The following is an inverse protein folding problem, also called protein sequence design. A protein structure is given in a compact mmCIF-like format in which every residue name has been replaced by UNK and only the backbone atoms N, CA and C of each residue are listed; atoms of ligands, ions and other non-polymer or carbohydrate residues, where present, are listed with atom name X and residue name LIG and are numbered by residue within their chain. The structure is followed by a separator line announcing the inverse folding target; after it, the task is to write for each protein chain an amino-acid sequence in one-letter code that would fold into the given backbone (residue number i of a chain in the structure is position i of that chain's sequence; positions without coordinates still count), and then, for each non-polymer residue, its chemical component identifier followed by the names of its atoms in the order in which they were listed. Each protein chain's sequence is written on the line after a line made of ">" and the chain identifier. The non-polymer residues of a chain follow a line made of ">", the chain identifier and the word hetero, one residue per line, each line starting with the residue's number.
data_IF_011253481448
#
_entry.id   IF_011253481448
#
_cell.length_a   1.000
_cell.length_b   1.000
_cell.length_c   1.000
_cell.angle_alpha   90.00
_cell.angle_beta   90.00
_cell.angle_gamma   90.00
#
_symmetry.space_group_name_H-M   'P 1'
#
loop_
_entity.id
_entity.type
_entity.pdbx_description
1 polymer ?
#
# COMPACT_ATOMS: atom_id res chain seq x y z
N UNK A 1 48.19 37.40 25.45
CA UNK A 1 47.04 36.34 24.93
C UNK A 1 46.21 36.52 23.78
N UNK A 2 45.82 37.71 23.00
CA UNK A 2 44.80 37.79 22.00
C UNK A 2 45.99 37.30 20.19
N UNK A 3 47.70 37.55 20.69
CA UNK A 3 48.59 37.04 20.08
C UNK A 3 48.59 35.55 20.20
N UNK A 4 48.97 35.04 21.21
CA UNK A 4 48.99 33.41 21.90
C UNK A 4 47.43 32.52 21.19
N UNK A 5 46.38 33.13 21.35
CA UNK A 5 45.35 33.07 20.70
C UNK A 5 45.06 32.75 19.86
N UNK A 6 45.40 33.66 19.04
CA UNK A 6 45.40 33.78 17.18
C UNK A 6 46.95 32.42 16.81
N UNK A 7 47.78 32.57 17.23
CA UNK A 7 48.84 30.45 17.24
C UNK A 7 48.26 30.10 17.04
N UNK A 8 47.55 29.36 18.31
CA UNK A 8 46.62 28.15 18.80
C UNK A 8 45.84 28.17 17.69
N UNK A 9 45.05 28.79 17.39
CA UNK A 9 43.57 28.41 16.34
C UNK A 9 44.72 28.62 14.56
N UNK A 10 45.77 29.18 14.35
CA UNK A 10 46.78 28.67 13.04
C UNK A 10 47.09 27.74 13.49
N UNK A 11 47.73 26.97 14.53
CA UNK A 11 48.76 26.01 14.70
C UNK A 11 47.44 24.60 15.05
N UNK A 12 46.12 24.77 15.08
CA UNK A 12 45.13 24.04 15.43
C UNK A 12 44.87 23.62 13.82
N UNK A 13 44.62 25.00 12.80
CA UNK A 13 43.54 24.82 11.82
C UNK A 13 44.63 24.13 10.66
N UNK A 14 46.19 24.09 11.11
CA UNK A 14 47.44 23.58 10.10
C UNK A 14 47.38 21.78 10.75
N UNK A 15 47.02 21.52 11.76
CA UNK A 15 47.44 20.31 12.64
C UNK A 15 45.75 19.62 11.43
N UNK A 16 44.88 20.46 11.59
CA UNK A 16 43.43 19.86 10.84
C UNK A 16 44.04 19.60 9.48
N UNK A 17 44.47 20.40 8.64
CA UNK A 17 44.67 20.34 7.60
C UNK A 17 45.98 19.33 7.35
N UNK A 18 46.65 18.60 8.43
CA UNK A 18 47.41 17.52 8.18
C UNK A 18 46.93 16.42 8.29
N UNK A 19 45.80 16.35 9.05
CA UNK A 19 45.06 15.28 9.56
C UNK A 19 44.36 14.75 8.36
N UNK A 20 43.44 15.80 7.85
CA UNK A 20 42.89 15.77 6.39
C UNK A 20 43.90 15.09 5.42
N UNK A 21 45.04 15.63 5.02
CA UNK A 21 45.92 15.29 4.03
C UNK A 21 46.56 13.75 4.29
N UNK A 22 46.62 13.40 5.47
CA UNK A 22 46.86 11.34 6.03
C UNK A 22 45.79 11.15 5.88
N UNK A 23 44.05 10.93 6.19
CA UNK A 23 43.38 10.64 6.05
C UNK A 23 42.75 10.42 4.48
N UNK A 24 42.95 11.24 3.47
CA UNK A 24 43.24 11.41 2.01
C UNK A 24 44.10 10.35 1.46
N UNK A 25 45.04 9.88 1.71
CA UNK A 25 46.54 9.46 1.50
C UNK A 25 46.18 7.86 2.03
N UNK A 26 45.60 8.15 3.50
CA UNK A 26 45.39 6.54 3.70
C UNK A 26 44.06 5.97 2.61
N UNK A 27 42.59 6.81 2.69
CA UNK A 27 42.01 6.16 2.07
C UNK A 27 42.77 6.02 0.24
N UNK A 28 43.28 7.09 -0.42
CA UNK A 28 43.73 6.82 -1.20
C UNK A 28 44.68 5.71 -1.94
N UNK A 29 45.43 5.02 -0.74
CA UNK A 29 46.33 3.88 -0.45
C UNK A 29 45.42 2.46 -0.54
N UNK A 30 44.30 2.55 0.31
CA UNK A 30 43.23 1.48 0.62
C UNK A 30 42.37 1.37 -0.56
N UNK A 31 42.25 2.44 -1.40
CA UNK A 31 42.10 1.95 -3.34
C UNK A 31 42.93 1.66 -4.19
N UNK A 32 44.16 1.57 -3.68
CA UNK A 32 45.18 0.98 -4.93
C UNK A 32 46.19 0.11 -5.12
N UNK A 33 45.83 -1.09 -3.34
CA UNK A 33 46.09 -2.06 -3.51
C UNK A 33 45.78 -3.47 -3.66
N UNK A 34 44.56 -3.13 -4.22
CA UNK A 34 44.40 -4.72 -5.08
C UNK A 34 43.52 -4.13 -6.59
N UNK A 35 44.65 -3.96 -7.44
CA UNK A 35 44.41 -4.76 -8.93
C UNK A 35 43.80 -6.07 -8.88
N UNK A 36 42.71 -6.88 -9.58
CA UNK A 36 42.23 -7.69 -9.38
C UNK A 36 42.53 -7.98 -10.31
N UNK A 37 43.74 -9.79 -10.34
CA UNK A 37 44.46 -9.92 -11.04
C UNK A 37 43.09 -10.31 -11.96
N UNK A 38 43.44 -10.65 -13.55
CA UNK A 38 42.52 -11.43 -14.23
C UNK A 38 42.08 -12.26 -14.18
N UNK A 39 41.15 -12.88 -13.75
CA UNK A 39 40.23 -13.72 -13.71
C UNK A 39 40.43 -14.30 -15.12
N UNK A 40 41.28 -15.61 -15.37
CA UNK A 40 40.87 -16.36 -16.43
C UNK A 40 39.95 -17.12 -16.95
N UNK A 41 38.92 -16.49 -17.94
CA UNK A 41 37.88 -16.69 -18.15
C UNK A 41 37.89 -18.05 -18.23
N UNK A 42 37.43 -19.36 -17.65
CA UNK A 42 37.28 -21.00 -18.29
C UNK A 42 36.56 -21.47 -17.95
N UNK A 43 35.87 -20.96 -19.63
CA UNK A 43 34.71 -21.82 -20.22
C UNK A 43 33.04 -21.42 -19.23
N UNK A 44 32.26 -20.54 -19.92
CA UNK A 44 30.69 -21.19 -20.29
C UNK A 44 31.07 -20.60 -21.60
N UNK A 45 30.30 -21.17 -22.48
CA UNK A 45 30.65 -20.70 -24.10
C UNK A 45 28.91 -20.44 -24.34
N UNK A 46 28.87 -19.19 -23.92
CA UNK A 46 27.74 -18.19 -24.52
C UNK A 46 28.62 -17.53 -25.10
N UNK A 47 28.67 -17.81 -26.35
CA UNK A 47 29.23 -16.23 -27.46
C UNK A 47 28.15 -16.28 -28.86
N UNK A 48 27.56 -15.24 -28.96
CA UNK A 48 26.83 -15.27 -30.34
C UNK A 48 25.18 -15.36 -29.91
N UNK A 49 24.82 -14.93 -28.53
CA UNK A 49 23.71 -14.42 -28.33
C UNK A 49 23.81 -12.62 -28.76
N UNK A 50 22.05 -12.74 -29.31
CA UNK A 50 22.48 -11.19 -29.50
C UNK A 50 21.71 -10.58 -27.72
N UNK A 51 22.03 -9.18 -27.92
CA UNK A 51 21.07 -8.31 -26.66
C UNK A 51 19.97 -8.47 -26.09
N UNK A 52 19.25 -8.93 -26.93
CA UNK A 52 17.77 -8.72 -27.01
C UNK A 52 17.20 -10.46 -26.91
N UNK A 53 18.39 -11.55 -26.76
CA UNK A 53 17.62 -12.63 -25.63
C UNK A 53 17.67 -12.35 -23.94
N UNK A 54 16.34 -12.09 -23.76
CA UNK A 54 15.98 -12.41 -22.04
C UNK A 54 15.79 -14.10 -22.33
N UNK A 55 16.87 -14.07 -21.62
CA UNK A 55 16.41 -15.82 -20.69
C UNK A 55 15.30 -15.71 -19.98
N UNK A 56 14.30 -16.69 -20.41
CA UNK A 56 12.88 -17.17 -19.54
C UNK A 56 13.24 -16.98 -17.90
N UNK A 57 12.30 -15.89 -17.14
CA UNK A 57 12.52 -16.15 -16.10
C UNK A 57 12.15 -17.58 -15.30
N UNK A 58 12.77 -17.87 -14.60
CA UNK A 58 12.16 -18.95 -13.46
C UNK A 58 10.97 -18.67 -13.12
N UNK A 59 10.14 -19.71 -12.53
CA UNK A 59 8.80 -19.57 -12.52
C UNK A 59 8.82 -18.81 -11.14
N UNK A 60 9.79 -19.40 -10.01
CA UNK A 60 10.40 -18.87 -8.65
C UNK A 60 10.99 -17.59 -8.54
N UNK A 61 11.42 -17.15 -9.76
CA UNK A 61 11.89 -15.74 -10.65
C UNK A 61 10.32 -14.77 -10.95
N UNK A 62 9.02 -15.28 -11.59
CA UNK A 62 8.01 -14.96 -11.87
C UNK A 62 7.01 -14.72 -10.28
N UNK A 63 7.16 -15.45 -10.02
CA UNK A 63 6.37 -15.43 -8.06
C UNK A 63 7.19 -14.18 -7.44
N UNK A 64 8.58 -14.71 -7.36
CA UNK A 64 9.22 -13.22 -6.42
C UNK A 64 8.98 -11.96 -7.57
N UNK A 65 8.89 -11.56 -9.03
CA UNK A 65 8.14 -10.61 -9.23
C UNK A 65 7.11 -10.13 -8.81
N UNK A 66 5.61 -11.47 -9.18
CA UNK A 66 4.80 -10.33 -8.81
C UNK A 66 4.27 -10.26 -7.24
N UNK A 67 5.26 -10.73 -6.24
CA UNK A 67 5.21 -10.36 -4.84
C UNK A 67 5.61 -8.94 -4.26
N UNK A 68 6.52 -8.58 -5.51
CA UNK A 68 7.04 -7.06 -5.35
C UNK A 68 5.90 -6.49 -5.75
N UNK A 69 5.38 -6.80 -6.94
CA UNK A 69 4.37 -5.96 -7.74
C UNK A 69 3.53 -5.60 -6.58
N UNK A 70 2.85 -7.16 -5.96
CA UNK A 70 1.68 -6.78 -5.32
C UNK A 70 1.93 -5.56 -3.42
N UNK A 71 3.10 -5.74 -3.39
CA UNK A 71 3.65 -4.96 -2.20
C UNK A 71 3.82 -3.76 -2.42
N UNK A 72 3.93 -3.28 -3.97
CA UNK A 72 4.67 -1.76 -4.49
C UNK A 72 2.87 -1.07 -4.76
N UNK A 73 2.08 -1.61 -5.62
CA UNK A 73 0.77 -1.53 -5.70
C UNK A 73 -0.63 -1.90 -5.11
N UNK A 74 -0.77 -2.90 -4.34
CA UNK A 74 -2.26 -3.60 -3.85
C UNK A 74 -1.90 -3.65 -2.11
N UNK A 75 -1.01 -4.02 -1.59
CA UNK A 75 -0.73 -3.93 0.02
C UNK A 75 0.31 -4.55 0.60
N UNK A 76 0.80 -3.51 1.22
CA UNK A 76 1.93 -3.54 2.28
C UNK A 76 1.91 -4.36 3.21
N UNK A 77 0.84 -4.87 3.38
CA UNK A 77 0.47 -6.02 4.74
C UNK A 77 -0.02 -7.08 4.33
N UNK A 78 -0.09 -7.62 4.32
CA UNK A 78 -0.75 -8.80 4.70
C UNK A 78 -1.77 -9.22 5.90
N UNK A 79 -3.53 -9.50 5.77
CA UNK A 79 -4.01 -9.76 6.62
C UNK A 79 -3.89 -10.72 7.64
N UNK A 80 -3.35 -11.74 7.26
CA UNK A 80 -3.20 -13.34 7.75
C UNK A 80 -1.30 -13.79 7.23
N UNK A 81 -1.33 -14.99 7.95
CA UNK A 81 0.01 -15.78 6.72
C UNK A 81 -0.24 -15.65 5.39
N UNK A 82 0.44 -15.83 4.23
CA UNK A 82 0.21 -15.73 2.99
C UNK A 82 -0.41 -17.47 2.88
N UNK A 83 0.31 -18.34 3.51
CA UNK A 83 -0.07 -19.77 3.30
C UNK A 83 -1.66 -19.78 3.83
N UNK A 84 -2.14 -19.31 4.52
CA UNK A 84 -3.52 -19.16 4.87
C UNK A 84 -4.16 -18.45 4.24
N UNK A 85 -3.90 -17.51 3.29
CA UNK A 85 -4.73 -16.86 2.10
C UNK A 85 -4.73 -17.90 1.08
N UNK A 86 -3.45 -18.44 0.59
CA UNK A 86 -3.49 -18.97 -0.58
C UNK A 86 -4.22 -20.73 -0.29
N UNK A 87 -4.46 -20.91 0.63
CA UNK A 87 -5.36 -22.10 1.33
C UNK A 87 -6.69 -21.61 1.57
N UNK A 88 -7.10 -20.61 1.21
CA UNK A 88 -8.46 -20.25 1.18
C UNK A 88 -9.19 -20.52 -0.05
N UNK A 89 -10.44 -20.73 -0.33
CA UNK A 89 -11.57 -21.53 -1.30
C UNK A 89 -11.88 -20.01 -2.13
N UNK A 90 -11.55 -19.76 -3.36
CA UNK A 90 -12.06 -18.51 -4.15
C UNK A 90 -13.61 -18.58 -3.43
N UNK A 91 -14.06 -17.20 -2.47
CA UNK A 91 -16.12 -17.80 -2.39
C UNK A 91 -16.25 -16.24 -3.32
N UNK A 92 -17.34 -17.20 -4.33
CA UNK A 92 -18.00 -16.85 -5.26
C UNK A 92 -18.73 -15.48 -5.28
N UNK A 93 -19.04 -15.67 -3.86
CA UNK A 93 -20.05 -14.64 -3.39
C UNK A 93 -19.45 -12.98 -2.69
N UNK A 94 -18.21 -13.01 -2.70
CA UNK A 94 -17.49 -12.12 -2.50
C UNK A 94 -17.56 -11.00 -2.84
N UNK A 95 -17.88 -9.70 -2.70
CA UNK A 95 -18.11 -8.47 -3.21
C UNK A 95 -16.99 -7.86 -2.81
N UNK A 96 -16.49 -6.88 -3.57
CA UNK A 96 -15.31 -5.37 -3.40
C UNK A 96 -16.21 -4.95 -2.31
N UNK A 97 -17.39 -4.76 -2.26
CA UNK A 97 -17.78 -3.46 -1.24
C UNK A 97 -17.74 -3.98 0.20
N UNK A 98 -17.70 -5.07 0.62
CA UNK A 98 -17.62 -5.91 1.99
C UNK A 98 -15.81 -6.19 2.02
N UNK A 99 -15.14 -5.88 1.29
CA UNK A 99 -13.88 -6.28 1.31
C UNK A 99 -13.17 -6.26 2.84
N UNK A 100 -13.34 -4.32 3.05
CA UNK A 100 -12.88 -4.04 4.66
C UNK A 100 -13.17 -4.20 5.64
N UNK A 101 -15.02 -5.22 5.61
CA UNK A 101 -15.99 -4.89 6.79
C UNK A 101 -15.14 -6.33 7.96
N UNK A 102 -15.26 -7.52 7.25
CA UNK A 102 -14.29 -8.61 8.12
C UNK A 102 -12.70 -8.97 7.82
N UNK A 103 -12.39 -9.91 8.42
CA UNK A 103 -10.84 -10.25 8.57
C UNK A 103 -11.32 -11.43 6.92
N UNK A 104 -12.49 -12.19 6.82
CA UNK A 104 -12.63 -13.39 5.78
C UNK A 104 -12.72 -12.33 4.56
N UNK A 105 -13.41 -11.45 4.46
CA UNK A 105 -13.43 -10.48 3.08
C UNK A 105 -12.37 -9.93 2.94
N UNK A 106 -11.39 -9.27 3.55
CA UNK A 106 -9.86 -9.27 3.61
C UNK A 106 -9.19 -10.18 3.00
N UNK A 107 -9.03 -11.15 3.43
CA UNK A 107 -8.40 -12.17 2.97
C UNK A 107 -9.24 -12.51 1.66
N UNK A 108 -9.53 -12.52 1.28
CA UNK A 108 -10.17 -12.92 -0.09
C UNK A 108 -10.46 -11.87 -1.06
N UNK A 109 -10.37 -10.62 -0.93
CA UNK A 109 -10.10 -9.29 -1.37
C UNK A 109 -8.21 -9.76 -1.94
N UNK A 110 -7.75 -9.92 -0.97
CA UNK A 110 -6.22 -10.15 -1.39
C UNK A 110 -5.68 -11.15 -1.81
N UNK A 111 -6.49 -12.22 -2.12
CA UNK A 111 -6.27 -13.52 -2.71
C UNK A 111 -6.54 -13.57 -3.67
N UNK A 112 -7.73 -12.45 -4.17
CA UNK A 112 -7.74 -12.47 -6.05
C UNK A 112 -6.66 -11.27 -6.38
N UNK A 113 -6.41 -10.18 -5.97
CA UNK A 113 -5.42 -9.47 -6.72
C UNK A 113 -3.95 -10.27 -6.32
N UNK A 114 -3.76 -11.58 -5.56
CA UNK A 114 -2.83 -12.54 -5.74
C UNK A 114 -2.45 -13.45 -7.00
N UNK A 115 -4.09 -14.34 -7.20
CA UNK A 115 -4.20 -14.74 -8.26
C UNK A 115 -4.57 -13.92 -9.29
N UNK A 116 -4.72 -12.74 -9.89
CA UNK A 116 -4.50 -12.06 -10.44
C UNK A 116 -3.26 -11.58 -11.42
N UNK A 117 -2.16 -11.52 -10.22
CA UNK A 117 -0.66 -11.07 -10.07
C UNK A 117 0.04 -12.40 -10.65
N UNK A 118 -0.29 -13.66 -10.68
CA UNK A 118 0.10 -14.78 -10.72
C UNK A 118 0.13 -15.54 -11.86
N UNK A 119 1.16 -15.58 -12.60
CA UNK A 119 0.98 -16.11 -13.78
C UNK A 119 0.40 -17.59 -14.05
N UNK A 120 -0.52 -18.02 -15.40
CA UNK A 120 -1.21 -19.46 -14.97
C UNK A 120 -0.15 -20.69 -13.93
N UNK A 121 1.10 -20.31 -14.77
CA UNK A 121 1.97 -21.61 -14.74
C UNK A 121 2.30 -21.54 -13.16
N UNK A 122 2.81 -20.56 -12.61
CA UNK A 122 3.07 -20.53 -11.36
C UNK A 122 1.87 -20.57 -10.05
N UNK A 123 0.99 -20.57 -10.49
CA UNK A 123 -0.02 -20.66 -9.12
C UNK A 123 0.38 -22.26 -8.82
N UNK A 124 0.44 -23.15 -9.55
CA UNK A 124 1.44 -24.51 -8.85
C UNK A 124 2.17 -24.63 -7.90
N UNK A 125 2.89 -22.96 -7.85
CA UNK A 125 3.79 -23.08 -7.12
C UNK A 125 4.30 -22.13 -5.88
N UNK A 126 2.32 -21.44 -5.91
CA UNK A 126 1.96 -20.78 -5.05
C UNK A 126 2.86 -20.78 -3.50
N UNK A 127 2.57 -22.84 -3.12
CA UNK A 127 3.36 -22.72 -1.75
C UNK A 127 4.06 -22.97 -1.41
N UNK A 128 5.36 -22.11 -2.70
CA UNK A 128 7.01 -21.87 -2.23
C UNK A 128 6.88 -20.33 -2.63
N UNK A 129 8.49 -19.82 -1.37
CA UNK A 129 9.06 -19.12 -0.62
C UNK A 129 8.57 -17.29 -1.74
N UNK A 130 7.25 -17.66 -1.77
CA UNK A 130 6.57 -16.00 -2.36
C UNK A 130 6.78 -14.88 -1.17
N UNK A 131 7.14 -15.23 0.48
CA UNK A 131 7.22 -14.59 1.12
C UNK A 131 8.60 -13.89 1.40
N UNK A 132 9.73 -14.25 0.85
CA UNK A 132 11.11 -14.26 0.57
C UNK A 132 11.44 -12.25 0.50
N UNK A 133 10.78 -12.04 -0.78
CA UNK A 133 11.20 -10.92 -1.27
C UNK A 133 10.29 -9.70 -1.77
N UNK A 134 9.54 -9.29 -0.38
CA UNK A 134 9.12 -7.75 -0.69
C UNK A 134 10.11 -7.34 0.91
N UNK A 135 11.78 -7.54 -0.15
CA UNK A 135 12.87 -6.57 0.50
C UNK A 135 12.31 -5.21 0.86
N UNK A 136 11.72 -4.75 2.24
CA UNK A 136 11.72 -3.33 2.54
C UNK A 136 13.44 -2.84 2.60
N UNK A 137 14.29 -3.30 2.65
CA UNK A 137 15.71 -3.28 2.89
C UNK A 137 15.95 -2.33 1.15
N UNK A 138 15.53 -2.36 0.58
CA UNK A 138 15.47 -1.78 -0.97
C UNK A 138 14.65 -0.01 -1.03
N UNK A 139 13.81 -0.36 -0.47
CA UNK A 139 12.87 0.75 -0.46
C UNK A 139 13.55 1.76 0.85
N UNK A 140 14.15 1.13 2.29
CA UNK A 140 14.74 2.03 2.82
C UNK A 140 16.38 2.24 2.31
N UNK A 141 16.72 1.53 1.36
CA UNK A 141 17.93 1.96 0.38
C UNK A 141 17.95 3.39 -0.31
N UNK A 142 16.53 3.63 -1.16
CA UNK A 142 16.27 4.54 -1.61
C UNK A 142 16.06 5.81 -1.01
N UNK A 143 15.02 5.62 0.25
CA UNK A 143 14.76 6.31 1.30
C UNK A 143 15.76 6.81 1.66
N UNK A 144 16.77 6.36 2.31
CA UNK A 144 18.05 6.90 3.36
C UNK A 144 18.51 8.08 2.17
N UNK A 145 19.14 7.27 1.05
CA UNK A 145 20.15 7.92 0.26
C UNK A 145 19.58 9.46 -0.29
N UNK A 146 17.96 9.35 -0.70
CA UNK A 146 17.58 10.54 -1.11
C UNK A 146 16.95 11.26 -0.35
N UNK A 147 16.27 11.24 0.61
CA UNK A 147 15.32 11.79 1.37
C UNK A 147 16.34 13.31 2.16
N UNK A 148 17.49 12.45 2.83
CA UNK A 148 17.98 13.52 3.31
C UNK A 148 19.19 14.48 2.40
N UNK A 149 18.66 14.45 1.59
CA UNK A 149 19.55 15.58 0.41
C UNK A 149 18.30 16.49 -0.09
N UNK A 150 17.13 16.21 0.61
CA UNK A 150 15.85 16.98 0.16
C UNK A 150 14.97 17.61 1.26
N UNK A 151 15.26 16.86 2.87
CA UNK A 151 14.31 17.32 3.51
C UNK A 151 14.62 17.46 4.96
N UNK A 152 15.88 16.94 5.20
CA UNK A 152 17.04 17.31 6.63
C UNK A 152 18.00 16.52 6.40
N UNK A 153 18.52 16.50 7.57
CA UNK A 153 20.07 16.17 7.78
C UNK A 153 20.45 14.50 8.04
N UNK A 154 21.54 14.42 7.51
CA UNK A 154 21.61 13.18 7.94
C UNK A 154 22.05 13.17 9.58
N UNK A 155 21.91 13.49 10.13
CA UNK A 155 22.03 13.69 11.79
C UNK A 155 20.78 13.12 12.36
N UNK A 156 19.67 14.23 11.47
CA UNK A 156 18.30 13.92 12.07
C UNK A 156 18.19 11.95 12.24
N UNK A 157 18.56 11.62 11.19
CA UNK A 157 18.63 9.95 10.79
C UNK A 157 19.23 9.16 11.63
N UNK A 158 20.04 9.48 12.45
CA UNK A 158 21.25 8.86 12.94
C UNK A 158 20.74 8.20 14.34
N UNK A 159 19.99 8.87 14.75
CA UNK A 159 19.70 7.93 16.07
C UNK A 159 17.90 7.83 16.40
N UNK A 160 17.33 6.73 16.82
CA UNK A 160 15.72 6.95 17.21
C UNK A 160 15.86 8.40 17.92
N UNK A 161 16.35 9.17 18.61
CA UNK A 161 15.98 10.25 19.37
C UNK A 161 16.37 11.11 18.68
N UNK A 162 17.25 11.49 17.35
CA UNK A 162 16.83 12.69 16.60
C UNK A 162 16.13 12.77 15.45
N UNK A 163 15.39 11.43 15.03
CA UNK A 163 14.26 10.94 14.30
C UNK A 163 12.76 11.38 15.12
N UNK A 164 12.61 11.08 16.20
CA UNK A 164 12.25 11.71 16.73
C UNK A 164 11.60 12.98 17.04
N UNK A 165 12.95 14.04 17.73
CA UNK A 165 12.71 15.41 17.42
C UNK A 165 12.67 16.06 16.59
N UNK A 166 13.17 15.69 15.74
CA UNK A 166 13.04 16.11 13.98
C UNK A 166 11.63 16.14 13.62
N UNK A 167 11.09 15.19 13.76
CA UNK A 167 9.56 14.34 12.82
C UNK A 167 8.42 14.40 13.82
N UNK A 168 8.61 14.45 14.87
CA UNK A 168 6.95 13.76 15.59
C UNK A 168 5.92 14.50 15.34
N UNK A 169 5.73 15.67 15.00
CA UNK A 169 4.94 16.74 14.48
C UNK A 169 4.74 16.61 12.96
N UNK A 170 5.62 15.84 11.97
CA UNK A 170 5.31 16.00 10.32
C UNK A 170 4.62 14.31 10.23
N UNK A 171 4.88 13.46 11.48
CA UNK A 171 4.30 12.12 11.82
C UNK A 171 2.89 12.32 12.85
N UNK A 172 2.47 13.22 13.05
CA UNK A 172 1.04 13.78 13.77
C UNK A 172 0.99 13.31 15.06
N UNK A 173 2.15 13.07 15.37
CA UNK A 173 2.35 12.99 17.08
C UNK A 173 1.54 13.95 17.96
N UNK A 174 0.78 14.01 19.15
CA UNK A 174 0.04 14.84 19.81
C UNK A 174 1.09 14.59 20.98
N UNK A 175 1.00 15.50 21.58
CA UNK A 175 1.85 15.79 23.24
C UNK A 175 0.84 15.18 24.24
N UNK A 176 1.20 14.86 25.26
CA UNK A 176 0.16 14.70 26.36
C UNK A 176 -1.08 15.96 26.82
N UNK A 177 -1.98 15.53 27.27
CA UNK A 177 -2.84 16.66 27.77
C UNK A 177 -2.97 16.33 29.83
N UNK A 178 -3.81 16.93 30.05
CA UNK A 178 -4.07 16.59 31.40
C UNK A 178 -5.05 15.67 31.33
N UNK A 179 -6.19 14.98 30.07
CA UNK A 179 -7.10 14.10 30.09
C UNK A 179 -6.57 13.19 28.89
N UNK A 180 -5.69 12.90 28.66
CA UNK A 180 -4.76 12.07 27.60
C UNK A 180 -3.72 12.09 27.38
N UNK A 181 -3.48 10.81 27.34
CA UNK A 181 -1.68 10.20 27.42
C UNK A 181 -1.06 10.91 25.70
N UNK A 182 -0.02 10.97 25.61
CA UNK A 182 0.47 11.45 23.91
C UNK A 182 0.47 10.00 23.26
N UNK A 183 -0.30 10.54 22.07
CA UNK A 183 -0.31 9.40 20.80
C UNK A 183 -0.14 9.75 19.12
N UNK A 184 -0.16 9.27 18.40
CA UNK A 184 -0.02 9.61 17.02
C UNK A 184 -1.41 9.46 16.42
N UNK A 185 -1.89 10.69 15.96
CA UNK A 185 -2.68 10.70 15.25
C UNK A 185 -1.96 10.53 13.88
N UNK A 186 -2.67 9.19 13.01
CA UNK A 186 -2.40 9.09 11.50
C UNK A 186 -3.33 10.02 10.59
N UNK A 187 -4.07 10.31 11.11
CA UNK A 187 -4.50 11.38 9.74
C UNK A 187 -4.54 12.96 10.01
N UNK A 188 -3.79 13.04 11.32
CA UNK A 188 -2.94 14.69 11.40
C UNK A 188 -1.69 14.69 11.35
N UNK A 189 -1.12 13.56 10.42
CA UNK A 189 0.03 13.55 9.76
C UNK A 189 0.58 14.54 8.96
N UNK A 190 1.51 15.94 9.09
CA UNK A 190 1.27 16.39 8.15
C UNK A 190 1.90 16.17 7.04
N UNK A 191 2.91 15.10 6.74
CA UNK A 191 3.31 14.85 5.78
C UNK A 191 2.33 13.89 4.80
N UNK A 192 1.38 14.09 5.04
CA UNK A 192 0.38 13.39 4.08
C UNK A 192 -0.17 14.40 3.43
N UNK A 193 -0.58 15.89 3.45
CA UNK A 193 -0.80 16.62 2.92
C UNK A 193 0.06 17.70 2.14
N UNK A 194 -0.72 18.48 0.96
CA UNK A 194 -0.24 19.31 0.05
C UNK A 194 -0.45 20.45 0.95
N UNK A 195 0.54 21.50 1.81
CA UNK A 195 0.38 22.20 2.83
C UNK A 195 -0.87 22.49 3.79
N UNK A 196 -0.57 21.11 4.83
CA UNK A 196 -1.28 21.42 5.72
C UNK A 196 -1.40 22.45 6.90
N UNK A 197 -2.92 22.85 6.83
CA UNK A 197 -3.30 23.96 7.94
C UNK A 197 -3.21 23.91 9.44
N UNK A 198 -3.20 22.45 10.07
CA UNK A 198 -3.26 22.00 11.30
C UNK A 198 -4.85 21.59 11.15
N UNK A 199 -5.35 21.31 10.41
CA UNK A 199 -7.02 21.10 10.14
C UNK A 199 -7.07 19.90 8.69
N UNK A 200 -7.94 18.91 8.95
CA UNK A 200 -7.59 17.72 8.18
C UNK A 200 -8.82 18.07 7.00
N UNK A 201 -7.92 18.16 5.78
CA UNK A 201 -8.99 18.54 4.22
C UNK A 201 -8.66 17.48 3.74
N UNK A 202 -9.70 17.00 3.44
CA UNK A 202 -9.52 15.76 2.15
C UNK A 202 -9.58 15.89 0.67
N UNK A 203 -9.40 17.31 0.47
CA UNK A 203 -9.05 17.47 -0.97
C UNK A 203 -7.17 17.58 -1.08
N UNK A 204 -6.81 18.01 0.09
CA UNK A 204 -5.15 17.77 0.18
C UNK A 204 -4.27 16.39 1.41
N UNK A 205 -4.95 15.60 1.48
CA UNK A 205 -4.71 14.38 2.15
C UNK A 205 -4.09 13.22 0.75
N UNK A 206 -3.15 12.85 1.32
CA UNK A 206 -2.22 12.31 0.83
C UNK A 206 -1.98 12.86 -0.63
N UNK A 207 -1.63 14.04 -0.68
CA UNK A 207 -0.96 14.51 -2.04
C UNK A 207 0.24 15.61 -1.53
N UNK A 208 0.85 15.22 -0.06
CA UNK A 208 2.12 15.57 0.35
C UNK A 208 3.04 14.65 -0.41
N UNK A 209 4.30 15.81 -0.92
CA UNK A 209 5.25 15.73 -2.08
C UNK A 209 5.81 14.93 -1.89
N UNK A 210 6.17 14.66 -0.17
CA UNK A 210 7.49 13.28 0.12
C UNK A 210 6.29 11.86 -0.11
N UNK A 211 5.34 11.81 -0.21
CA UNK A 211 4.60 10.54 -0.91
C UNK A 211 4.97 10.35 -2.09
N UNK A 212 4.91 11.11 -2.74
CA UNK A 212 5.06 10.91 -4.83
C UNK A 212 6.53 10.89 -5.16
N UNK A 213 7.60 11.56 -3.91
CA UNK A 213 8.66 11.13 -3.78
C UNK A 213 9.54 9.63 -3.26
N UNK A 214 8.80 9.13 -2.23
CA UNK A 214 9.10 8.25 -1.62
C UNK A 214 8.42 6.88 -2.69
N UNK A 215 6.76 7.55 -3.58
CA UNK A 215 6.71 6.11 -4.37
C UNK A 215 7.76 5.88 -5.61
N UNK A 216 7.91 7.21 -5.87
CA UNK A 216 9.05 7.16 -6.99
C UNK A 216 9.98 6.54 -6.99
N UNK A 217 10.76 7.10 -5.86
CA UNK A 217 12.07 6.12 -5.74
C UNK A 217 11.93 4.84 -5.45
N UNK A 218 11.13 4.25 -5.16
CA UNK A 218 10.55 2.46 -5.13
C UNK A 218 10.14 2.12 -6.89
N UNK A 219 9.57 2.91 -7.41
CA UNK A 219 9.33 2.60 -8.65
C UNK A 219 10.14 2.43 -9.50
N UNK A 220 11.14 3.83 -9.57
CA UNK A 220 11.79 4.46 -10.41
C UNK A 220 13.62 4.65 -9.92
N UNK A 221 13.94 4.23 -8.53
CA UNK A 221 14.94 4.56 -7.85
C UNK A 221 14.99 5.89 -7.74
N UNK A 222 16.36 6.09 -6.65
CA UNK A 222 16.98 7.47 -6.33
C UNK A 222 16.64 8.55 -7.61
N UNK A 223 17.79 8.29 -8.48
CA UNK A 223 17.67 8.83 -9.95
C UNK A 223 16.60 9.45 -10.74
N UNK A 224 15.45 8.64 -10.70
CA UNK A 224 13.97 9.06 -10.55
C UNK A 224 13.12 10.14 -9.72
N UNK A 225 13.31 9.59 -8.42
CA UNK A 225 12.79 10.52 -7.71
C UNK A 225 13.70 11.92 -7.40
N UNK A 226 14.54 12.03 -7.87
CA UNK A 226 15.27 13.24 -8.27
C UNK A 226 14.89 14.25 -9.48
N UNK A 227 14.76 13.23 -10.30
CA UNK A 227 13.55 13.65 -11.66
C UNK A 227 13.28 14.29 -11.41
N UNK A 228 12.07 13.50 -10.66
CA UNK A 228 10.81 13.94 -10.30
C UNK A 228 10.61 15.72 -10.30
N UNK A 229 11.60 15.39 -8.32
CA UNK A 229 12.08 16.77 -8.12
C UNK A 229 12.21 18.17 -8.85
N UNK A 230 13.51 17.36 -9.42
CA UNK A 230 13.79 18.27 -10.47
C UNK A 230 12.69 19.29 -12.05
N UNK A 231 11.66 18.77 -11.96
CA UNK A 231 10.57 18.66 -12.77
C UNK A 231 11.03 17.88 -14.04
N UNK A 232 11.93 17.27 -14.23
CA UNK A 232 12.83 16.76 -15.14
C UNK A 232 12.54 15.09 -14.94
N UNK A 233 11.19 14.65 -15.47
CA UNK A 233 10.73 13.85 -15.12
C UNK A 233 11.85 12.71 -16.43
N UNK A 234 12.69 12.21 -16.89
CA UNK A 234 13.25 11.67 -17.90
C UNK A 234 12.63 9.94 -17.85
N UNK A 235 12.37 9.41 -18.59
CA UNK A 235 11.56 7.69 -18.86
C UNK A 235 12.51 6.94 -18.08
N UNK A 236 12.07 6.20 -17.28
CA UNK A 236 12.60 4.94 -16.25
C UNK A 236 13.65 4.23 -17.56
N UNK A 237 14.83 3.41 -16.59
CA UNK A 237 15.00 2.53 -17.41
C UNK A 237 14.32 1.27 -17.28
N UNK A 238 14.90 0.34 -18.30
CA UNK A 238 14.28 -0.83 -18.29
C UNK A 238 14.10 -1.84 -17.31
N UNK A 239 16.07 -1.64 -16.19
CA UNK A 239 16.26 -2.42 -14.97
C UNK A 239 15.36 -1.69 -13.89
N UNK A 240 14.33 -0.87 -13.90
CA UNK A 240 13.47 -0.20 -12.88
C UNK A 240 11.83 -1.12 -12.54
N UNK A 241 11.40 -1.46 -11.34
CA UNK A 241 10.66 -1.65 -10.82
C UNK A 241 9.53 -1.23 -11.90
N UNK A 242 8.91 -0.23 -12.22
CA UNK A 242 7.64 0.41 -13.27
C UNK A 242 8.00 -0.20 -14.57
N UNK A 243 9.16 -0.48 -15.14
CA UNK A 243 9.50 -0.89 -16.40
C UNK A 243 8.97 -2.93 -16.69
N UNK A 244 9.61 -3.62 -14.98
CA UNK A 244 9.56 -5.04 -15.09
C UNK A 244 7.56 -5.06 -14.35
N UNK A 245 7.51 -4.31 -14.01
CA UNK A 245 5.86 -4.85 -13.51
C UNK A 245 4.93 -4.31 -14.28
N UNK A 246 5.06 -3.30 -15.49
CA UNK A 246 3.91 -2.35 -16.20
C UNK A 246 3.74 -1.61 -15.55
N UNK A 247 4.26 -0.76 -14.63
CA UNK A 247 2.93 0.37 -13.71
C UNK A 247 2.73 1.66 -14.61
N UNK A 248 1.34 1.48 -15.12
CA UNK A 248 1.32 3.09 -15.65
C UNK A 248 0.27 4.02 -15.48
N UNK A 249 -0.50 3.42 -13.98
CA UNK A 249 -1.11 3.89 -13.41
C UNK A 249 -0.97 3.73 -11.91
N UNK A 250 -1.39 4.98 -11.01
CA UNK A 250 -1.35 4.59 -9.71
C UNK A 250 -2.95 3.40 -9.18
N UNK A 251 -2.33 2.71 -8.54
CA UNK A 251 -3.62 1.80 -7.11
C UNK A 251 -3.44 2.48 -6.14
N UNK A 252 -4.52 1.97 -5.63
CA UNK A 252 -5.18 2.59 -3.98
C UNK A 252 -4.13 2.21 -2.98
N UNK A 253 -3.42 1.29 -3.30
CA UNK A 253 -2.31 0.66 -2.49
C UNK A 253 -0.74 1.37 -2.53
N UNK A 254 -1.06 2.57 -3.63
CA UNK A 254 0.54 3.21 -3.60
C UNK A 254 0.61 4.39 -2.68
N UNK A 255 -0.57 4.98 -2.85
CA UNK A 255 -0.45 6.11 -2.03
C UNK A 255 -0.86 5.92 -0.18
N UNK A 256 -1.45 4.96 -0.18
CA UNK A 256 -1.63 4.39 0.90
C UNK A 256 -0.61 3.79 1.79
N UNK A 257 0.35 2.74 0.76
CA UNK A 257 1.40 2.37 1.20
C UNK A 257 3.16 3.70 1.42
N UNK A 258 2.58 4.24 0.65
CA UNK A 258 3.56 5.93 0.71
C UNK A 258 3.68 6.42 2.20
N UNK A 259 2.12 6.40 2.59
CA UNK A 259 1.85 7.58 3.44
C UNK A 259 2.06 6.48 4.68
N UNK A 260 2.09 5.00 4.60
CA UNK A 260 2.62 4.23 5.98
C UNK A 260 4.29 4.15 6.22
N UNK A 261 4.78 4.35 4.87
CA UNK A 261 6.27 4.26 4.51
C UNK A 261 6.88 5.29 4.87
N UNK A 262 6.27 6.56 4.58
CA UNK A 262 6.80 7.67 4.88
C UNK A 262 6.79 8.34 6.70
N UNK A 263 5.48 7.52 6.96
CA UNK A 263 5.30 7.43 8.64
C UNK A 263 6.11 7.14 9.21
N UNK A 264 6.58 5.58 8.86
CA UNK A 264 7.48 4.53 9.37
C UNK A 264 8.73 4.91 9.40
N UNK A 265 9.31 5.72 8.15
CA UNK A 265 11.03 6.60 7.87
C UNK A 265 11.21 7.05 8.91
N UNK A 266 10.01 8.29 8.91
CA UNK A 266 10.44 9.54 9.91
C UNK A 266 9.86 9.23 11.27
N UNK A 267 9.99 8.22 11.74
CA UNK A 267 9.08 7.58 13.16
C UNK A 267 10.93 6.99 13.49
N UNK A 268 10.40 7.44 15.75
CA UNK A 268 12.21 7.04 15.91
C UNK A 268 12.19 4.87 15.71
N UNK A 269 11.47 4.17 15.62
CA UNK A 269 11.30 2.88 15.08
C UNK A 269 12.85 2.85 14.21
N UNK A 270 13.13 1.63 14.29
CA UNK A 270 14.63 1.43 13.25
C UNK A 270 14.23 0.41 12.50
N UNK A 271 13.18 -0.68 12.89
CA UNK A 271 12.59 -1.71 11.76
C UNK A 271 11.44 -1.46 11.27
N UNK A 272 10.42 -1.73 10.57
CA UNK A 272 8.87 -2.35 10.00
C UNK A 272 8.64 -3.79 10.55
N UNK A 273 8.06 -3.54 11.80
CA UNK A 273 7.60 -5.03 12.32
C UNK A 273 7.27 -6.28 11.80
N UNK A 274 7.48 -7.61 11.16
CA UNK A 274 6.50 -8.13 10.73
C UNK A 274 4.76 -7.92 10.76
N UNK A 275 4.28 -7.97 12.14
CA UNK A 275 3.62 -7.57 13.17
C UNK A 275 3.00 -5.84 12.50
N UNK A 276 3.71 -5.25 12.18
CA UNK A 276 3.64 -3.90 11.38
C UNK A 276 2.86 -3.00 12.66
N UNK A 277 4.04 -3.50 13.91
CA UNK A 277 3.69 -2.45 15.30
C UNK A 277 5.38 -2.18 15.29
N UNK A 278 5.75 -0.68 16.10
CA UNK A 278 6.75 0.05 16.23
C UNK A 278 7.07 -0.41 17.47
N UNK A 279 8.36 -0.49 17.64
CA UNK A 279 8.87 -1.15 19.01
C UNK A 279 9.28 -0.03 19.85
N UNK A 280 9.38 1.47 19.69
CA UNK A 280 9.56 2.27 20.39
C UNK A 280 8.82 3.62 19.99
N UNK A 281 7.88 3.46 19.22
CA UNK A 281 6.64 4.36 19.01
C UNK A 281 5.23 3.98 19.46
N UNK A 282 5.25 3.11 19.39
CA UNK A 282 4.12 2.15 19.52
C UNK A 282 2.95 2.12 18.27
N UNK A 283 3.30 2.72 17.02
CA UNK A 283 2.58 2.97 16.27
C UNK A 283 2.51 1.63 15.66
N UNK A 284 0.94 1.01 15.07
CA UNK A 284 0.68 0.01 14.40
C UNK A 284 0.63 0.58 13.15
N UNK A 285 1.45 0.48 12.56
CA UNK A 285 1.35 0.71 10.58
C UNK A 285 0.75 -0.14 9.72
N UNK A 286 0.65 -1.41 10.26
CA UNK A 286 -0.41 -2.35 9.30
C UNK A 286 -2.05 -1.72 9.84
N UNK A 287 -2.85 -1.42 11.01
CA UNK A 287 -3.47 -0.34 10.93
C UNK A 287 -3.88 1.06 10.73
N UNK A 288 -2.47 1.41 10.13
CA UNK A 288 -2.59 2.68 9.56
C UNK A 288 -2.76 2.56 7.79
N UNK A 289 -1.98 1.68 7.13
CA UNK A 289 -1.93 1.13 6.19
C UNK A 289 -3.48 0.72 5.76
N UNK A 290 -4.40 -0.25 6.77
CA UNK A 290 -5.70 -0.64 6.41
C UNK A 290 -6.48 0.23 6.49
N UNK A 291 -6.05 1.54 7.31
CA UNK A 291 -7.03 2.81 7.79
C UNK A 291 -7.00 3.58 6.41
N UNK A 292 -5.83 3.59 5.52
CA UNK A 292 -5.19 4.48 4.33
C UNK A 292 -5.78 3.73 3.09
N UNK A 293 -5.93 2.73 2.89
CA UNK A 293 -6.34 1.89 1.70
C UNK A 293 -7.95 1.83 1.74
N UNK A 294 -8.40 1.95 2.73
CA UNK A 294 -10.15 1.92 3.01
C UNK A 294 -10.53 2.75 3.18
N UNK A 295 -10.16 4.28 3.52
CA UNK A 295 -10.69 5.14 3.27
C UNK A 295 -10.68 5.87 1.44
N UNK A 296 -9.60 5.32 1.04
CA UNK A 296 -9.04 5.45 -0.60
C UNK A 296 -10.26 4.71 -1.55
N UNK A 297 -10.12 3.17 -1.28
CA UNK A 297 -11.09 2.19 -1.85
C UNK A 297 -12.33 2.57 -1.92
N UNK A 298 -13.11 3.22 -0.37
CA UNK A 298 -14.33 3.49 0.29
C UNK A 298 -14.45 4.86 -0.46
N UNK A 299 -13.63 5.53 -0.82
CA UNK A 299 -13.89 7.25 -1.33
C UNK A 299 -14.23 6.52 -2.94
N UNK A 300 -13.38 6.01 -3.73
CA UNK A 300 -13.20 5.83 -4.99
C UNK A 300 -15.09 4.96 -5.09
N UNK A 301 -15.11 3.87 -4.61
CA UNK A 301 -16.59 3.10 -4.66
C UNK A 301 -17.47 3.82 -4.29
N UNK A 302 -17.81 4.86 -3.69
CA UNK A 302 -18.91 5.75 -3.46
C UNK A 302 -18.74 7.05 -4.19
N UNK A 303 -17.99 7.15 -5.93
CA UNK A 303 -17.68 8.25 -6.79
C UNK A 303 -17.12 9.55 -6.11
N UNK A 304 -16.90 9.44 -4.79
CA UNK A 304 -15.88 10.60 -3.87
C UNK A 304 -15.23 11.13 -4.60
N UNK A 305 -15.53 12.81 -5.68
CA UNK A 305 -14.61 13.61 -5.90
C UNK A 305 -12.96 13.55 -5.39
N UNK A 306 -12.76 13.82 -4.30
CA UNK A 306 -11.80 14.27 -3.61
C UNK A 306 -10.79 12.87 -3.46
N UNK A 307 -11.13 11.33 -4.08
CA UNK A 307 -10.70 10.49 -4.11
C UNK A 307 -10.32 9.93 -6.03
N UNK A 308 -11.05 10.27 -6.44
CA UNK A 308 -11.10 10.32 -8.19
C UNK A 308 -9.74 11.62 -8.49
N UNK A 309 -10.37 12.93 -7.47
CA UNK A 309 -8.98 13.72 -7.79
C UNK A 309 -7.73 13.45 -7.27
N UNK A 310 -7.75 12.94 -6.22
CA UNK A 310 -6.30 12.10 -5.21
C UNK A 310 -5.75 11.10 -6.89
N UNK A 311 -6.47 9.77 -7.10
CA UNK A 311 -5.92 9.60 -7.94
C UNK A 311 -5.08 9.96 -9.72
N UNK A 312 -6.01 10.87 -9.94
CA UNK A 312 -6.00 11.72 -11.11
C UNK A 312 -4.42 12.42 -11.03
N UNK A 313 -4.20 12.99 -9.60
CA UNK A 313 -3.03 13.85 -9.04
C UNK A 313 -1.99 12.46 -9.40
N UNK A 314 -2.07 11.81 -8.50
CA UNK A 314 -0.75 10.50 -8.48
C UNK A 314 -1.01 10.35 -10.03
N UNK A 315 -1.87 10.59 -11.22
CA UNK A 315 -1.07 10.06 -12.26
C UNK A 315 -0.93 11.17 -12.84
N UNK A 316 -1.61 12.33 -13.34
CA UNK A 316 -0.72 13.51 -13.63
C UNK A 316 0.64 13.68 -13.39
N UNK A 317 1.08 13.66 -12.16
CA UNK A 317 2.38 13.78 -11.48
C UNK A 317 3.39 12.98 -11.94
N UNK A 318 2.78 11.69 -11.97
CA UNK A 318 3.83 10.33 -11.85
C UNK A 318 3.80 9.77 -13.04
N UNK A 319 2.55 9.71 -14.05
CA UNK A 319 2.64 9.43 -15.56
C UNK A 319 2.37 10.06 -16.86
N UNK A 320 2.90 11.68 -16.72
CA UNK A 320 2.28 12.23 -17.39
C UNK A 320 2.23 12.10 -18.80
N UNK A 321 2.97 10.94 -19.39
CA UNK A 321 2.78 10.94 -20.61
C UNK A 321 2.54 9.33 -20.83
N UNK A 322 1.22 8.98 -19.95
CA UNK A 322 0.69 7.50 -20.16
C UNK A 322 -0.77 7.96 -20.97
N UNK A 323 -0.61 7.64 -22.29
CA UNK A 323 -2.00 7.48 -22.99
C UNK A 323 -3.17 7.01 -22.37
N UNK A 324 -3.02 6.31 -21.07
CA UNK A 324 -3.99 5.31 -20.28
C UNK A 324 -4.40 6.52 -19.05
N UNK A 325 -3.77 7.51 -18.78
CA UNK A 325 -3.89 8.23 -17.82
C UNK A 325 -5.56 8.51 -17.14
N UNK A 326 -5.55 8.65 -16.12
CA UNK A 326 -6.87 7.84 -15.25
C UNK A 326 -8.25 9.55 -15.79
N UNK A 327 -8.12 10.41 -16.86
CA UNK A 327 -8.75 11.27 -17.42
C UNK A 327 -10.11 10.71 -18.19
N UNK A 328 -10.04 9.67 -18.85
CA UNK A 328 -11.31 8.61 -19.05
C UNK A 328 -11.04 6.62 -18.90
N UNK A 329 -12.02 6.72 -17.27
CA UNK A 329 -12.26 4.80 -17.74
C UNK A 329 -10.67 4.44 -17.15
N UNK A 330 -11.14 4.10 -15.79
CA UNK A 330 -10.82 2.22 -15.72
C UNK A 330 -10.82 1.88 -13.94
N UNK A 331 -11.96 2.54 -12.90
CA UNK A 331 -12.48 1.97 -12.39
C UNK A 331 -13.24 1.42 -12.06
N UNK A 332 -13.80 -0.08 -12.30
CA UNK A 332 -14.72 -0.76 -12.26
C UNK A 332 -14.84 -1.61 -14.06
N UNK A 333 -15.50 -2.25 -13.86
CA UNK A 333 -15.62 -3.43 -15.24
C UNK A 333 -16.38 -2.81 -16.51
N UNK A 334 -16.29 -1.29 -16.55
CA UNK A 334 -17.68 -0.66 -17.64
C UNK A 334 -17.55 -1.25 -19.17
N UNK A 335 -16.62 -2.03 -19.55
CA UNK A 335 -17.06 -2.78 -20.27
C UNK A 335 -17.12 -4.10 -20.17
N UNK A 336 -17.90 -4.63 -19.28
CA UNK A 336 -18.29 -5.78 -19.07
C UNK A 336 -20.03 -5.02 -18.95
N UNK A 337 -19.93 -4.33 -18.07
CA UNK A 337 -21.13 -3.67 -17.52
C UNK A 337 -21.80 -3.47 -18.61
N UNK A 338 -21.34 -2.45 -19.86
CA UNK A 338 -21.95 -1.94 -20.32
C UNK A 338 -22.53 -3.21 -21.72
N UNK A 339 -21.48 -4.12 -21.83
CA UNK A 339 -21.91 -5.23 -22.47
C UNK A 339 -23.49 -5.99 -21.79
N UNK A 340 -23.20 -6.20 -20.93
CA UNK A 340 -24.34 -6.86 -20.32
C UNK A 340 -25.61 -5.97 -20.17
N UNK A 341 -25.78 -4.67 -19.99
CA UNK A 341 -26.60 -3.71 -19.90
C UNK A 341 -26.72 -3.74 -21.62
N UNK A 342 -25.96 -3.92 -22.45
CA UNK A 342 -26.94 -4.07 -24.03
C UNK A 342 -27.50 -4.55 -23.99
N UNK A 343 -26.87 -6.51 -23.56
CA UNK A 343 -27.47 -7.15 -23.98
C UNK A 343 -28.67 -7.99 -23.15
N UNK A 344 -28.72 -7.03 -21.89
CA UNK A 344 -30.19 -6.98 -21.07
C UNK A 344 -31.19 -6.12 -21.70
N UNK A 345 -30.93 -4.81 -22.01
CA UNK A 345 -31.88 -3.91 -22.44
C UNK A 345 -31.88 -4.51 -24.16
N UNK A 346 -31.37 -4.89 -24.96
CA UNK A 346 -31.89 -5.74 -26.31
C UNK A 346 -32.70 -7.11 -25.85
N UNK A 347 -32.31 -8.19 -25.04
CA UNK A 347 -32.91 -8.88 -24.34
C UNK A 347 -34.98 -8.19 -23.86
N UNK A 348 -34.27 -6.91 -22.95
CA UNK A 348 -35.98 -6.46 -22.87
C UNK A 348 -36.53 -6.08 -24.08
N UNK A 349 -35.85 -5.02 -25.22
CA UNK A 349 -36.21 -4.51 -26.13
C UNK A 349 -37.00 -5.92 -26.99
N UNK A 350 -36.26 -7.26 -26.97
CA UNK A 350 -36.76 -8.08 -27.91
C UNK A 350 -38.00 -8.76 -27.00
N UNK A 351 -38.40 -8.72 -25.96
CA UNK A 351 -39.69 -9.02 -24.81
C UNK A 351 -40.36 -8.17 -25.20
N UNK A 352 -40.41 -7.16 -25.26
CA UNK A 352 -41.73 -5.56 -25.57
C UNK A 352 -41.96 -5.82 -27.22
N UNK A 353 -41.33 -5.95 -27.77
CA UNK A 353 -41.31 -5.77 -30.17
C UNK A 353 -42.51 -6.64 -29.11
N UNK A 354 -43.47 -5.88 -30.22
CA UNK A 354 -44.93 -6.22 -30.08
C UNK A 354 -45.44 -7.59 -31.14
N UNK A 355 -45.52 -8.49 -30.79
CA UNK A 355 -45.57 -9.78 -32.17
C UNK A 355 -46.47 -9.56 -32.51
N UNK A 356 -46.38 -9.92 -33.99
CA UNK A 356 -46.83 -9.62 -35.12
C UNK A 356 -48.57 -10.20 -34.77
N UNK A 357 -49.52 -9.36 -35.42
CA UNK A 357 -50.74 -9.92 -34.80
C UNK A 357 -51.71 -11.09 -36.04
N UNK A 358 -51.00 -12.16 -35.20
CA UNK A 358 -51.94 -13.24 -36.14
C UNK A 358 -53.41 -13.26 -35.86
N UNK A 359 -54.25 -12.79 -36.05
CA UNK A 359 -56.05 -12.95 -36.44
C UNK A 359 -56.35 -14.03 -35.45
N UNK A 360 -57.60 -13.23 -34.64
CA UNK A 360 -58.68 -14.57 -34.01
C UNK A 360 -59.19 -15.42 -34.94
N UNK A 361 -60.07 -16.09 -34.38
CA UNK A 361 -61.26 -15.72 -33.49
C UNK A 361 -61.26 -17.09 -32.69
N UNK A 362 -62.45 -17.68 -32.05
CA UNK A 362 -63.62 -17.15 -31.75
C UNK A 362 -64.48 -16.51 -30.05
N UNK A 363 -65.39 -16.49 -29.87
CA UNK A 363 -66.40 -15.99 -29.11
C UNK A 363 -67.00 -17.33 -28.25
N UNK A 364 -66.81 -16.41 -26.64
CA UNK A 364 -68.24 -16.86 -25.68
C UNK A 364 -68.40 -17.99 -25.22
N UNK A 365 -69.48 -18.24 -24.19
CA UNK A 365 -69.95 -17.10 -22.70
C UNK A 365 -69.71 -18.02 -21.56
N UNK A 366 -69.76 -17.24 -20.56
CA UNK A 366 -69.70 -17.50 -19.31
C UNK A 366 -71.23 -17.50 -18.86
N UNK A 367 -72.37 -17.67 -17.45
CA UNK A 367 -71.53 -17.38 -16.50
C UNK A 367 -72.31 -18.59 -15.66
N UNK A 368 -73.04 -18.50 -14.38
CA UNK A 368 -72.53 -17.63 -13.16
C UNK A 368 -72.24 -18.81 -11.66
N UNK A 369 -73.27 -18.55 -10.96
CA UNK A 369 -72.02 -18.12 -9.66
C UNK A 369 -72.43 -18.92 -8.02
N UNK A 370 -71.71 -19.02 -7.17
CA UNK A 370 -72.26 -18.82 -5.91
C UNK A 370 -71.48 -18.70 -4.44
N UNK A 371 -71.72 -18.00 -3.17
CA UNK A 371 -71.70 -18.48 -2.30
C UNK A 371 -69.88 -18.40 -1.38
N UNK A 372 -69.79 -17.17 -0.79
CA UNK A 372 -69.15 -16.91 0.82
C UNK A 372 -70.45 -17.52 1.61
N UNK A 373 -70.15 -17.58 3.25
CA UNK A 373 -69.10 -17.43 4.20
C UNK A 373 -69.02 -18.40 5.36
N UNK A 374 -68.96 -18.01 6.68
CA UNK A 374 -67.76 -16.95 6.95
C UNK A 374 -67.05 -18.05 8.81
N UNK A 375 -66.68 -16.99 9.54
CA UNK A 375 -66.19 -17.53 10.90
C UNK A 375 -64.88 -18.11 10.85
N UNK A 376 -64.17 -17.81 12.55
CA UNK A 376 -64.28 -17.04 13.52
C UNK A 376 -63.25 -16.56 14.56
N UNK A 377 -63.21 -15.61 15.40
CA UNK A 377 -62.84 -15.50 16.38
C UNK A 377 -61.77 -16.62 17.34
N UNK A 378 -60.91 -16.06 17.92
CA UNK A 378 -60.52 -15.41 19.10
C UNK A 378 -60.02 -16.68 20.39
N UNK A 379 -59.75 -16.25 21.73
CA UNK A 379 -58.72 -15.51 22.23
C UNK A 379 -57.79 -16.34 23.34
N UNK A 380 -57.05 -15.47 24.43
CA UNK A 380 -55.80 -15.72 24.65
C UNK A 380 -55.46 -16.54 26.29
N UNK A 381 -54.10 -16.48 26.46
CA UNK A 381 -53.62 -16.64 27.91
C UNK A 381 -52.17 -16.19 28.09
N UNK A 382 -52.18 -15.47 29.17
CA UNK A 382 -51.96 -15.43 30.83
C UNK A 382 -50.43 -16.26 30.99
N UNK A 383 -49.69 -16.03 31.33
CA UNK A 383 -48.87 -15.01 32.65
C UNK A 383 -48.47 -15.49 33.64
N UNK A 384 -47.20 -15.35 34.35
CA UNK A 384 -46.28 -16.04 35.06
C UNK A 384 -44.93 -15.43 35.23
N UNK A 385 -44.02 -14.16 36.16
CA UNK A 385 -43.79 -14.20 37.68
C UNK A 385 -43.15 -15.74 37.73
N UNK A 386 -41.91 -15.38 38.37
CA UNK A 386 -40.88 -14.20 38.96
C UNK A 386 -39.77 -14.76 39.38
N UNK A 387 -38.57 -13.88 39.53
CA UNK A 387 -36.94 -14.29 39.74
C UNK A 387 -36.86 -14.11 41.45
N UNK A 388 -35.62 -14.45 41.88
CA UNK A 388 -34.50 -14.66 41.33
C UNK A 388 -33.97 -16.16 42.32
N UNK A 389 -32.26 -16.21 42.06
CA UNK A 389 -31.41 -16.91 43.22
C UNK A 389 -30.09 -15.96 43.13
N UNK A 390 -29.41 -15.56 43.95
CA UNK A 390 -28.04 -14.74 44.11
C UNK A 390 -27.15 -16.17 44.08
N UNK A 391 -26.29 -16.47 43.67
CA UNK A 391 -25.04 -16.29 44.77
C UNK A 391 -23.30 -16.33 44.34
N UNK A 392 -22.51 -15.53 44.42
CA UNK A 392 -20.93 -15.02 44.35
C UNK A 392 -20.41 -16.30 44.87
N UNK A 393 -19.34 -16.44 43.88
CA UNK A 393 -17.71 -16.90 44.67
C UNK A 393 -17.06 -16.36 43.69
N UNK A 394 -15.89 -15.22 44.54
CA UNK A 394 -14.78 -15.04 44.37
C UNK A 394 -13.85 -16.08 44.32
N UNK A 395 -12.99 -16.35 43.26
CA UNK A 395 -11.65 -17.34 43.51
C UNK A 395 -10.26 -16.67 43.28
N UNK A 396 -9.50 -16.16 43.64
CA UNK A 396 -8.16 -15.46 43.82
C UNK A 396 -7.00 -16.67 43.76
N UNK A 397 -6.50 -17.01 42.30
CA UNK A 397 -5.61 -18.06 42.61
C UNK A 397 -4.04 -16.96 42.08
N UNK A 398 -3.50 -16.92 43.01
CA UNK A 398 -2.24 -16.43 42.79
C UNK A 398 -1.03 -17.69 42.80
N UNK A 399 -0.32 -17.73 41.12
CA UNK A 399 0.77 -18.54 41.22
C UNK A 399 2.21 -17.81 40.06
N UNK A 400 2.94 -16.94 40.74
CA UNK A 400 4.19 -17.59 41.23
C UNK A 400 5.26 -17.53 40.20
N UNK A 401 6.22 -16.57 39.47
CA UNK A 401 7.42 -17.00 39.49
C UNK A 401 8.42 -18.29 39.78
N UNK A 402 8.94 -18.99 38.32
CA UNK A 402 10.38 -19.44 38.75
C UNK A 402 10.86 -20.30 37.13
N UNK A 403 11.85 -19.75 36.68
CA UNK A 403 13.45 -19.22 37.30
C UNK A 403 13.94 -18.44 36.88
#
# INVERSE_FOLDING_TARGET
>A
IVADIQSLANDVSESQSAVKRKLADVTNQLGTTRQPAKRRNRGNRAVDAPEDVENPDTVEERVRKAGRHFVIEYALFLTTDIFDILATDEDPEFSEDTEFQTKKSRIQGQLRDIVALLPADARAFRDQEWIGCSSLSLIVTYINRFFPEQSATVDDFDTSASRFAAFKKLIGYQSATADAAAFYSHLKAEVLYDGYDGTMNVDKIFRGPLLLIIYVSIIRGPSGAKGLFEGNSKLPSAKVAQRIHGIKRTLPGAPASAATWLIWFLSADTQLGYNGEGDETGINYKKCFEAFLRQICDGLRDDAEWAISLMRHWDEVLFPNAEDSLGQSTFTNQRAIDADIEAMDAAFRAAVAPRPSNQQPQSSPSPPPRHSPPRASQPPRTSSNAPPTTRSTTRTTTRRRRR
#
